data_IF_921132542046
#
_entry.id   IF_921132542046
#
_cell.length_a   1.000
_cell.length_b   1.000
_cell.length_c   1.000
_cell.angle_alpha   90.00
_cell.angle_beta   90.00
_cell.angle_gamma   90.00
#
_symmetry.space_group_name_H-M   'P 1'
#
loop_
_entity.id
_entity.type
_entity.pdbx_description
1 polymer ?
#
# COMPACT_ATOMS: atom_id res chain seq x y z
N UNK A 1 -2.10 1.19 -3.90
CA UNK A 1 -1.82 2.29 -5.48
C UNK A 1 -0.74 2.75 -5.27
N UNK A 2 -0.22 3.32 -4.35
CA UNK A 2 0.68 4.67 -4.36
C UNK A 2 1.92 3.94 -5.72
N UNK A 3 2.50 3.08 -5.82
CA UNK A 3 3.09 2.82 -6.90
C UNK A 3 2.53 2.81 -8.46
N UNK A 4 1.48 2.99 -8.22
CA UNK A 4 0.61 2.76 -9.87
C UNK A 4 0.22 4.12 -9.96
N UNK A 5 -0.21 5.01 -9.25
CA UNK A 5 -0.52 6.67 -9.05
C UNK A 5 0.95 7.43 -9.04
N UNK A 6 1.66 7.08 -8.41
CA UNK A 6 3.20 8.08 -7.87
C UNK A 6 4.16 7.37 -9.70
N UNK A 7 3.61 6.62 -10.42
CA UNK A 7 4.58 6.20 -11.97
C UNK A 7 5.34 5.76 -11.56
N UNK A 8 6.69 5.40 -10.72
CA UNK A 8 7.43 5.39 -10.47
C UNK A 8 8.38 4.38 -10.89
N UNK A 9 7.99 3.31 -11.52
CA UNK A 9 8.84 2.40 -12.25
C UNK A 9 8.17 2.30 -14.04
N UNK A 10 9.19 2.51 -14.84
CA UNK A 10 8.81 2.30 -15.92
C UNK A 10 7.93 1.15 -17.11
N UNK A 11 7.83 -0.04 -16.11
CA UNK A 11 6.93 -0.74 -16.15
C UNK A 11 5.14 -0.37 -16.47
N UNK A 12 5.21 0.34 -15.33
CA UNK A 12 3.90 1.07 -14.92
C UNK A 12 3.31 2.38 -16.13
N UNK A 13 4.00 2.16 -17.37
CA UNK A 13 3.81 3.03 -18.27
C UNK A 13 3.31 2.40 -19.30
N UNK A 14 3.40 1.01 -18.89
CA UNK A 14 2.52 0.16 -20.50
C UNK A 14 1.49 -0.41 -20.33
N UNK A 15 0.71 -0.78 -21.65
CA UNK A 15 -0.65 -1.34 -21.33
C UNK A 15 -1.64 -2.36 -20.58
N UNK A 16 -0.13 -3.41 -19.84
CA UNK A 16 -0.38 -4.49 -18.82
C UNK A 16 -0.84 -3.31 -17.31
N UNK A 17 -0.71 -2.09 -17.37
CA UNK A 17 -1.20 -1.51 -16.33
C UNK A 17 -3.05 -1.54 -16.45
N UNK A 18 -3.39 -1.41 -17.37
CA UNK A 18 -4.69 -1.20 -17.81
C UNK A 18 -5.58 -2.85 -16.86
N UNK A 19 -5.32 -4.03 -17.30
CA UNK A 19 -5.67 -4.82 -16.65
C UNK A 19 -4.97 -4.93 -15.24
N UNK A 20 -3.43 -4.33 -14.72
CA UNK A 20 -3.93 -4.77 -12.87
C UNK A 20 -4.85 -3.73 -12.79
N UNK A 21 -5.13 -2.32 -12.96
CA UNK A 21 -5.77 -1.45 -12.73
C UNK A 21 -7.59 -1.93 -12.33
N UNK A 22 -7.63 -2.72 -13.64
CA UNK A 22 -8.85 -3.28 -13.61
C UNK A 22 -9.21 -4.24 -12.36
N UNK A 23 -8.19 -5.72 -12.64
CA UNK A 23 -8.39 -5.97 -11.29
C UNK A 23 -8.19 -5.74 -9.72
N UNK A 24 -7.85 -4.84 -9.81
CA UNK A 24 -7.47 -3.82 -8.07
C UNK A 24 -8.87 -3.53 -7.89
N UNK A 25 -9.81 -2.45 -9.22
CA UNK A 25 -11.18 -1.59 -8.80
C UNK A 25 -12.38 -3.12 -8.75
N UNK A 26 -12.05 -4.22 -9.38
CA UNK A 26 -13.26 -5.36 -9.83
C UNK A 26 -12.92 -5.82 -7.89
N UNK A 27 -11.37 -5.99 -7.26
CA UNK A 27 -11.32 -6.44 -5.58
C UNK A 27 -11.98 -5.29 -4.80
N UNK A 28 -11.83 -4.13 -4.84
CA UNK A 28 -12.21 -2.91 -4.18
C UNK A 28 -13.90 -2.85 -4.43
N UNK A 29 -14.38 -3.68 -5.30
CA UNK A 29 -16.41 -3.57 -5.55
C UNK A 29 -16.36 -5.22 -4.41
N UNK A 30 -15.71 -5.75 -4.74
CA UNK A 30 -16.00 -7.12 -4.22
C UNK A 30 -15.68 -7.48 -2.37
N UNK A 31 -14.58 -6.52 -2.34
CA UNK A 31 -14.37 -6.50 -0.86
C UNK A 31 -15.22 -4.95 -0.15
N UNK A 32 -16.49 -4.68 -0.88
CA UNK A 32 -16.72 -3.19 -0.81
C UNK A 32 -16.32 -2.45 0.36
N UNK A 33 -14.86 -2.19 -0.33
CA UNK A 33 -14.12 -0.89 1.00
C UNK A 33 -13.90 -0.08 -0.19
N UNK A 34 -14.37 0.87 0.34
CA UNK A 34 -13.61 2.81 -0.02
C UNK A 34 -12.77 2.93 1.02
N UNK A 35 -11.49 3.21 0.06
CA UNK A 35 -10.25 3.87 0.54
C UNK A 35 -10.49 5.68 0.21
N UNK A 36 -10.92 6.54 1.22
CA UNK A 36 -11.55 7.61 1.92
C UNK A 36 -10.01 8.18 1.92
N UNK A 37 -9.19 8.16 2.15
CA UNK A 37 -7.80 8.55 2.73
C UNK A 37 -7.16 9.22 0.89
N UNK A 38 -6.54 10.25 1.03
CA UNK A 38 -5.63 11.08 0.08
C UNK A 38 -4.82 9.99 -0.59
N UNK A 39 -4.65 9.67 -2.11
CA UNK A 39 -4.31 8.39 -2.86
C UNK A 39 -2.50 8.92 -2.46
N UNK A 40 -2.29 9.22 -1.68
CA UNK A 40 -0.56 9.49 -1.60
C UNK A 40 -0.16 9.33 -0.94
N UNK A 41 -0.77 8.03 0.22
CA UNK A 41 -0.26 7.68 1.65
C UNK A 41 -0.97 6.23 1.56
N UNK A 42 -0.60 5.02 0.93
CA UNK A 42 -0.74 3.85 0.97
C UNK A 42 0.19 2.88 1.99
N UNK A 43 1.20 3.41 2.41
CA UNK A 43 2.27 2.69 2.83
C UNK A 43 1.35 3.24 4.15
N UNK A 44 1.82 1.84 5.01
CA UNK A 44 1.71 2.25 6.16
C UNK A 44 2.16 3.41 7.14
N UNK A 45 1.60 4.19 8.21
CA UNK A 45 1.90 5.02 8.73
C UNK A 45 3.04 5.19 9.60
N UNK A 46 4.48 4.71 9.29
CA UNK A 46 5.60 4.51 10.29
C UNK A 46 6.33 5.77 10.13
N UNK A 47 6.52 6.03 11.13
CA UNK A 47 7.68 6.85 11.63
C UNK A 47 9.21 7.34 10.93
N UNK A 48 9.44 8.20 10.55
CA UNK A 48 10.58 8.17 9.58
C UNK A 48 11.98 7.96 10.43
N UNK A 49 11.70 7.82 11.43
CA UNK A 49 12.92 7.15 12.42
C UNK A 49 13.14 5.79 11.51
N UNK A 50 12.11 5.10 11.70
CA UNK A 50 11.99 3.80 11.56
C UNK A 50 11.58 2.86 9.95
N UNK A 51 11.38 3.84 9.50
CA UNK A 51 11.25 3.76 7.78
C UNK A 51 11.21 5.18 6.85
N UNK A 52 11.96 4.66 5.95
CA UNK A 52 12.49 5.87 5.04
C UNK A 52 11.79 5.53 3.78
N UNK A 53 10.27 6.09 3.04
CA UNK A 53 9.46 6.06 1.93
C UNK A 53 10.25 6.02 1.17
N UNK A 54 11.50 7.08 0.95
CA UNK A 54 12.24 7.46 -0.16
C UNK A 54 12.34 5.98 -0.78
N UNK A 55 13.27 5.32 -0.01
CA UNK A 55 13.60 4.09 0.00
C UNK A 55 12.90 2.50 -0.75
N UNK A 56 11.87 2.86 -0.38
CA UNK A 56 10.78 1.85 -1.10
C UNK A 56 10.60 1.97 -2.68
N UNK A 57 10.18 3.78 -2.56
CA UNK A 57 10.24 4.34 -4.08
C UNK A 57 11.19 3.82 -5.15
N UNK A 58 12.49 4.06 -4.48
CA UNK A 58 14.00 4.07 -5.38
C UNK A 58 14.06 2.50 -5.77
N UNK A 59 13.66 1.37 -4.97
CA UNK A 59 13.32 0.04 -5.01
C UNK A 59 12.15 -0.68 -6.02
N UNK A 60 11.22 0.40 -5.80
CA UNK A 60 10.24 -0.46 -6.69
C UNK A 60 10.51 0.62 -8.63
N UNK A 61 11.73 1.15 -8.70
CA UNK A 61 11.75 1.88 -9.96
C UNK A 61 13.00 1.44 -10.46
N UNK A 62 13.00 0.36 -9.43
CA UNK A 62 14.70 -0.64 -9.95
C UNK A 62 13.64 -2.15 -10.07
N UNK A 63 12.78 -1.83 -10.34
CA UNK A 63 11.98 -3.38 -10.86
C UNK A 63 11.57 -3.56 -12.20
N UNK A 64 12.10 -4.19 -12.80
CA UNK A 64 12.44 -4.59 -14.67
C UNK A 64 11.04 -5.34 -15.16
N UNK A 65 10.81 -6.12 -13.81
CA UNK A 65 9.01 -7.03 -13.94
C UNK A 65 7.90 -7.07 -13.46
N UNK A 66 6.66 -7.14 -13.66
CA UNK A 66 6.26 -7.03 -12.71
C UNK A 66 5.86 -7.99 -11.61
N UNK A 67 6.52 -9.65 -11.63
CA UNK A 67 7.12 -10.18 -10.89
C UNK A 67 8.09 -9.51 -9.74
N UNK A 68 9.20 -9.46 -10.29
CA UNK A 68 10.06 -8.61 -9.28
C UNK A 68 8.99 -7.50 -8.32
N UNK A 69 8.30 -6.36 -8.72
CA UNK A 69 7.58 -5.54 -8.38
C UNK A 69 6.29 -6.14 -7.34
N UNK A 70 6.11 -6.51 -7.73
CA UNK A 70 4.84 -7.39 -6.54
C UNK A 70 5.78 -8.09 -5.35
N UNK A 71 7.17 -9.03 -6.04
CA UNK A 71 8.10 -9.58 -4.64
C UNK A 71 8.61 -8.53 -3.77
N UNK A 72 8.96 -7.50 -4.43
CA UNK A 72 9.51 -6.34 -3.89
C UNK A 72 8.44 -5.44 -2.71
N UNK A 73 7.53 -5.40 -3.52
CA UNK A 73 6.02 -4.81 -2.57
C UNK A 73 5.78 -5.43 -1.21
N UNK A 74 5.26 -7.20 -1.65
CA UNK A 74 5.01 -7.67 -0.70
C UNK A 74 6.26 -7.81 0.45
N UNK A 75 7.46 -8.21 0.37
CA UNK A 75 8.39 -7.69 0.90
C UNK A 75 8.84 -6.60 1.76
N UNK A 76 8.65 -5.41 1.11
CA UNK A 76 8.45 -4.36 1.93
C UNK A 76 7.08 -4.47 3.24
N UNK A 77 6.35 -4.83 2.19
CA UNK A 77 4.71 -4.99 3.21
C UNK A 77 5.13 -5.68 4.34
N UNK A 78 5.70 -6.72 4.60
CA UNK A 78 6.06 -7.75 5.76
C UNK A 78 6.94 -7.07 6.76
N UNK A 79 7.68 -6.14 6.18
CA UNK A 79 8.66 -5.32 7.16
C UNK A 79 8.00 -4.26 7.30
N UNK A 80 7.43 -3.75 7.02
CA UNK A 80 6.38 -2.41 7.43
C UNK A 80 5.08 -3.33 8.45
N UNK A 81 4.92 -4.40 8.49
CA UNK A 81 3.77 -5.10 9.68
C UNK A 81 5.23 -5.85 10.89
N UNK A 82 6.19 -5.91 10.56
CA UNK A 82 6.97 -6.25 11.51
C UNK A 82 7.24 -5.35 12.52
N UNK A 83 7.81 -4.34 11.34
CA UNK A 83 8.00 -2.62 12.53
C UNK A 83 6.94 -2.42 13.05
N UNK A 84 5.40 -2.55 12.53
CA UNK A 84 4.49 -2.03 13.40
C UNK A 84 4.26 -2.76 14.76
N UNK A 85 4.21 -4.47 14.31
CA UNK A 85 3.81 -5.33 15.36
C UNK A 85 5.10 -5.17 16.63
N UNK A 86 6.47 -4.07 16.44
CA UNK A 86 7.74 -4.39 17.33
C UNK A 86 7.66 -2.63 18.17
N UNK A 87 6.96 -1.80 16.71
CA UNK A 87 7.63 -0.63 17.79
C UNK A 87 6.23 -0.05 18.02
N UNK A 88 5.08 -0.26 17.83
CA UNK A 88 3.77 0.84 17.79
C UNK A 88 2.62 -0.02 18.64
N UNK A 89 2.34 1.02 19.22
CA UNK A 89 0.99 0.75 20.16
C UNK A 89 -0.79 0.61 19.64
N UNK A 90 -1.39 0.26 19.53
CA UNK A 90 -2.51 0.66 18.39
C UNK A 90 -3.46 0.66 20.02
N UNK A 91 -4.20 1.99 20.13
CA UNK A 91 -5.49 2.39 21.02
C UNK A 91 -6.56 2.16 20.02
N UNK A 92 -7.52 1.19 20.92
CA UNK A 92 -8.79 0.66 20.08
C UNK A 92 -9.45 1.86 21.02
N UNK A 93 -10.65 2.65 20.21
CA UNK A 93 -11.09 3.84 20.84
C UNK A 93 -12.29 3.00 21.67
N UNK A 94 -12.82 3.22 22.83
CA UNK A 94 -14.05 2.26 23.80
C UNK A 94 -15.43 2.29 22.52
N UNK A 95 -15.84 3.14 22.15
CA UNK A 95 -17.11 3.55 21.85
C UNK A 95 -16.94 3.13 20.03
N UNK A 96 -17.62 1.92 19.96
CA UNK A 96 -17.94 1.35 18.61
C UNK A 96 -18.98 0.25 19.36
N UNK A 97 -20.35 0.68 20.30
CA UNK A 97 -21.48 0.14 20.90
C UNK A 97 -22.24 0.69 20.31
N UNK A 98 -22.50 0.86 19.15
CA UNK A 98 -23.97 1.52 18.53
C UNK A 98 -25.43 1.34 19.61
N UNK A 99 -25.17 2.25 19.95
CA UNK A 99 -26.80 2.53 21.26
C UNK A 99 -27.94 1.93 20.27
N UNK A 100 -28.54 1.46 20.47
CA UNK A 100 -29.49 0.76 19.80
C UNK A 100 -30.62 2.14 20.16
N UNK A 101 -31.27 2.62 18.98
CA UNK A 101 -32.33 3.78 18.76
C UNK A 101 -33.66 3.35 19.28
#
# INVERSE_FOLDING_TARGET
MECVVNSSSPLLRTDLLRRVYKTIMDLRRSLNFSWKGDSSQFLLPLHPNFYRRSDFFARIQQADTLKVLYEKVEHETRVQFDLLAAEYVFYLPQRMVDEPA
#
